data_IF_976288874532
#
_entry.id   IF_976288874532
#
_cell.length_a   1.000
_cell.length_b   1.000
_cell.length_c   1.000
_cell.angle_alpha   90.00
_cell.angle_beta   90.00
_cell.angle_gamma   90.00
#
_symmetry.space_group_name_H-M   'P 1'
#
loop_
_entity.id
_entity.type
_entity.pdbx_description
1 polymer ?
#
# COMPACT_ATOMS: atom_id res chain seq x y z
N UNK A 1 2.56 -13.35 -6.34
CA UNK A 1 1.89 -12.40 -6.09
C UNK A 1 1.91 -11.78 -4.51
N UNK A 2 2.30 -11.30 -3.65
CA UNK A 2 2.77 -10.66 -2.53
C UNK A 2 1.63 -9.46 -2.44
N UNK A 3 0.25 -9.54 -1.68
CA UNK A 3 -0.13 -8.34 -1.62
C UNK A 3 0.17 -7.30 -0.54
N UNK A 4 0.37 -6.34 -0.54
CA UNK A 4 1.25 -5.11 0.24
C UNK A 4 1.41 -5.10 1.63
N UNK A 5 0.37 -5.53 2.07
CA UNK A 5 -0.18 -4.89 3.12
C UNK A 5 -1.10 -6.20 4.33
N UNK A 6 -1.52 -7.21 3.77
CA UNK A 6 -1.95 -8.83 5.03
C UNK A 6 -1.90 -8.79 6.13
N UNK A 7 -0.47 -7.67 6.81
CA UNK A 7 0.52 -8.48 8.26
C UNK A 7 0.21 -7.09 9.10
N UNK A 8 -0.97 -6.46 9.76
CA UNK A 8 -1.24 -6.10 10.92
C UNK A 8 -0.97 -6.86 12.03
N UNK A 9 -0.31 -6.77 12.87
CA UNK A 9 -0.34 -7.56 14.25
C UNK A 9 -1.49 -6.89 15.01
N UNK A 10 -2.15 -7.81 15.59
CA UNK A 10 -2.99 -7.98 16.74
C UNK A 10 -3.07 -7.11 17.81
N UNK A 11 -1.21 -7.14 18.33
CA UNK A 11 -0.51 -6.46 19.57
C UNK A 11 -0.57 -5.25 19.16
N UNK A 12 -0.24 -4.78 17.58
CA UNK A 12 0.03 -3.51 17.66
C UNK A 12 -1.08 -2.84 17.30
N UNK A 13 -2.53 -3.91 16.21
CA UNK A 13 -3.75 -2.43 16.58
C UNK A 13 -4.01 -2.26 17.99
N UNK A 14 -3.96 -3.01 18.75
CA UNK A 14 -4.09 -2.97 20.65
C UNK A 14 -3.56 -2.01 21.01
N UNK A 15 -2.14 -1.55 20.77
CA UNK A 15 -1.46 -0.36 21.69
C UNK A 15 -2.07 0.71 20.81
N UNK A 16 -2.18 0.75 19.43
CA UNK A 16 -2.97 1.93 18.41
C UNK A 16 -4.10 2.50 19.07
N UNK A 17 -4.94 1.59 19.34
CA UNK A 17 -6.12 1.51 19.45
C UNK A 17 -6.18 2.40 20.77
N UNK A 18 -5.31 1.69 22.19
CA UNK A 18 -5.15 2.52 23.39
C UNK A 18 -4.57 3.83 23.01
N UNK A 19 -3.44 4.41 22.59
CA UNK A 19 -2.77 5.02 21.83
C UNK A 19 -3.62 6.61 21.67
N UNK A 20 -4.62 6.14 20.93
CA UNK A 20 -5.89 6.83 20.33
C UNK A 20 -6.82 7.46 21.18
N UNK A 21 -6.62 6.73 22.38
CA UNK A 21 -7.78 6.94 23.36
C UNK A 21 -9.45 6.20 22.80
N UNK A 22 -9.32 5.13 22.45
CA UNK A 22 -10.45 3.72 22.59
C UNK A 22 -10.52 3.37 23.88
N UNK A 23 -11.78 3.50 24.53
CA UNK A 23 -12.23 3.05 25.85
C UNK A 23 -11.66 1.72 25.92
N UNK A 24 -11.63 1.35 27.17
CA UNK A 24 -11.19 -0.28 27.25
C UNK A 24 -11.85 -1.58 26.65
N UNK A 25 -13.70 -1.02 27.06
CA UNK A 25 -14.29 -2.03 26.68
C UNK A 25 -14.89 -2.37 25.08
N UNK A 26 -14.61 -1.22 24.26
CA UNK A 26 -14.71 -1.09 22.70
C UNK A 26 -13.17 -1.44 22.45
N UNK A 27 -11.88 -1.69 23.18
CA UNK A 27 -10.73 -2.72 22.46
C UNK A 27 -11.15 -4.32 23.18
N UNK A 28 -11.77 -4.39 23.85
CA UNK A 28 -11.51 -5.83 24.03
C UNK A 28 -12.84 -6.44 23.23
N UNK A 29 -14.03 -5.95 22.87
CA UNK A 29 -14.59 -6.74 22.09
C UNK A 29 -14.26 -6.50 20.61
N UNK A 30 -13.47 -5.74 20.15
CA UNK A 30 -12.69 -5.64 19.12
C UNK A 30 -11.19 -6.89 18.84
N UNK A 31 -10.85 -6.93 20.03
CA UNK A 31 -9.89 -8.32 20.49
C UNK A 31 -10.38 -9.76 20.34
N UNK A 32 -11.41 -9.44 20.85
CA UNK A 32 -12.46 -10.87 20.82
C UNK A 32 -12.50 -11.21 19.46
N UNK A 33 -13.61 -9.96 18.95
CA UNK A 33 -13.66 -10.36 17.34
C UNK A 33 -12.32 -10.89 16.46
N UNK A 34 -11.37 -10.41 16.43
CA UNK A 34 -10.04 -10.80 15.74
C UNK A 34 -9.55 -12.11 16.04
N UNK A 35 -9.77 -12.18 17.37
CA UNK A 35 -8.75 -13.31 17.95
C UNK A 35 -9.71 -14.64 17.83
N UNK A 36 -10.91 -14.29 17.83
CA UNK A 36 -11.58 -15.50 17.91
C UNK A 36 -11.97 -16.23 16.10
N UNK A 37 -11.48 -15.52 15.16
CA UNK A 37 -12.03 -16.00 13.48
C UNK A 37 -11.06 -16.86 13.36
N UNK A 38 -11.68 -18.06 12.62
CA UNK A 38 -10.94 -18.88 12.04
C UNK A 38 -11.36 -19.87 11.15
N UNK A 39 -10.00 -20.01 9.97
CA UNK A 39 -10.08 -20.03 8.31
C UNK A 39 -9.93 -21.56 8.29
N UNK A 40 -10.56 -22.22 7.20
CA UNK A 40 -9.96 -23.37 6.24
C UNK A 40 -9.73 -23.06 5.67
N UNK A 41 -8.76 -23.62 4.76
CA UNK A 41 -8.33 -23.50 3.17
C UNK A 41 -8.54 -24.83 2.49
N UNK A 42 -9.41 -24.69 1.21
CA UNK A 42 -9.63 -25.39 0.49
C UNK A 42 -8.39 -25.47 -0.51
N UNK A 43 -7.63 -26.52 -0.30
CA UNK A 43 -6.44 -27.16 -1.72
C UNK A 43 -6.53 -28.22 -2.34
N UNK A 44 -7.06 -28.17 -3.28
CA UNK A 44 -6.90 -29.68 -4.64
C UNK A 44 -8.51 -29.87 -4.15
N UNK A 45 -9.23 -29.17 -3.74
CA UNK A 45 -10.64 -30.10 -3.55
C UNK A 45 -10.49 -30.56 -2.05
N UNK A 46 -9.74 -30.02 -1.31
CA UNK A 46 -9.66 -30.39 0.12
C UNK A 46 -9.69 -29.89 0.88
N UNK A 47 -10.57 -29.49 2.41
CA UNK A 47 -10.30 -28.73 3.24
C UNK A 47 -9.62 -29.45 3.99
N UNK A 48 -8.40 -28.21 4.12
CA UNK A 48 -7.03 -28.47 5.03
C UNK A 48 -7.80 -27.67 6.20
N UNK A 49 -6.32 -28.24 7.20
CA UNK A 49 -6.89 -27.46 8.79
C UNK A 49 -7.25 -26.17 9.51
N UNK A 50 -8.44 -26.29 9.67
CA UNK A 50 -8.78 -24.84 10.61
C UNK A 50 -7.14 -24.00 11.48
N UNK A 51 -7.33 -22.86 10.60
CA UNK A 51 -6.03 -21.56 11.41
C UNK A 51 -6.80 -20.65 11.84
N UNK A 52 -6.35 -20.27 13.41
CA UNK A 52 -7.08 -19.02 13.55
C UNK A 52 -5.87 -18.26 13.37
N UNK A 53 -6.14 -17.16 12.70
CA UNK A 53 -5.08 -16.05 11.78
C UNK A 53 -4.81 -14.79 13.56
N UNK A 54 -2.94 -14.73 13.13
CA UNK A 54 -2.42 -13.93 14.29
C UNK A 54 -2.26 -12.62 13.44
N UNK A 55 -2.66 -12.35 12.59
CA UNK A 55 -2.44 -11.02 12.28
C UNK A 55 -3.20 -10.58 10.42
N UNK A 56 -3.73 -9.70 10.10
CA UNK A 56 -4.64 -9.19 9.08
C UNK A 56 -5.73 -8.65 8.60
N UNK A 57 -4.85 -7.03 8.49
CA UNK A 57 -5.77 -6.17 8.41
C UNK A 57 -5.25 -5.71 7.13
N UNK A 58 -6.20 -5.68 5.78
CA UNK A 58 -5.75 -4.76 4.50
C UNK A 58 -6.09 -3.37 4.66
N UNK A 59 -5.00 -3.23 4.50
CA UNK A 59 -4.35 -1.60 4.16
C UNK A 59 -4.44 -1.29 2.22
N UNK A 60 -5.02 -0.31 2.12
CA UNK A 60 -4.86 -0.13 0.22
C UNK A 60 -4.00 1.14 0.58
N UNK A 61 -3.87 1.53 -1.48
CA UNK A 61 -2.69 1.91 -1.93
C UNK A 61 -2.42 3.73 -1.53
N UNK A 62 -1.31 3.54 -0.80
CA UNK A 62 -0.90 5.14 -0.10
C UNK A 62 -0.07 5.56 -1.42
N UNK A 63 -0.12 7.21 -1.00
CA UNK A 63 0.46 8.24 -2.38
C UNK A 63 0.87 9.27 -1.15
N UNK A 64 2.16 9.29 -1.21
CA UNK A 64 2.84 10.40 -0.31
C UNK A 64 3.81 11.67 -1.61
N UNK A 65 3.40 12.83 -1.00
CA UNK A 65 4.17 13.50 -1.74
C UNK A 65 5.12 14.07 -0.82
N UNK A 66 6.30 14.24 -1.44
CA UNK A 66 7.46 14.94 -0.67
C UNK A 66 8.12 15.99 -1.80
N UNK A 67 9.10 16.64 -0.92
CA UNK A 67 10.11 17.59 -1.55
C UNK A 67 10.98 16.18 -1.96
N UNK A 68 11.57 16.70 -3.16
CA UNK A 68 12.56 15.97 -3.82
C UNK A 68 14.08 16.43 -4.03
N UNK A 69 14.38 16.01 -2.60
CA UNK A 69 16.04 16.07 -2.15
C UNK A 69 16.69 14.55 -1.64
N UNK A 70 17.59 14.67 -1.71
CA UNK A 70 18.21 13.41 -1.29
C UNK A 70 17.71 12.83 0.44
N UNK A 71 17.70 14.26 1.23
CA UNK A 71 17.70 13.94 2.53
C UNK A 71 16.26 14.10 2.74
N UNK A 72 15.19 14.29 2.10
CA UNK A 72 13.81 14.24 2.38
C UNK A 72 13.48 12.59 2.03
N UNK A 73 14.08 12.19 0.84
CA UNK A 73 14.01 10.65 0.56
C UNK A 73 14.49 10.12 1.37
N UNK A 74 15.93 9.91 2.05
CA UNK A 74 17.01 9.32 3.21
C UNK A 74 15.67 9.42 4.62
N UNK A 75 14.52 10.12 4.52
CA UNK A 75 14.13 10.30 5.76
C UNK A 75 12.46 9.65 5.67
N UNK A 76 12.14 9.74 4.61
CA UNK A 76 11.17 9.01 4.22
C UNK A 76 11.09 7.31 3.82
N UNK A 77 12.26 7.06 3.76
CA UNK A 77 13.06 5.86 3.73
C UNK A 77 12.74 5.47 4.94
N UNK A 78 13.50 5.90 5.78
CA UNK A 78 13.59 5.78 7.48
C UNK A 78 12.40 5.70 8.27
N UNK A 79 11.35 6.80 7.84
CA UNK A 79 9.81 6.47 8.22
C UNK A 79 9.03 4.99 8.32
N UNK A 80 9.53 5.02 6.31
CA UNK A 80 8.82 3.94 6.07
C UNK A 80 9.43 2.11 6.57
N UNK A 81 10.61 1.97 7.12
CA UNK A 81 11.44 1.42 8.09
C UNK A 81 11.07 1.28 9.22
N UNK A 82 10.49 2.27 9.86
CA UNK A 82 9.92 2.28 11.24
C UNK A 82 8.87 1.98 11.30
N UNK A 83 8.17 2.10 10.36
CA UNK A 83 6.60 1.59 10.06
C UNK A 83 6.40 0.08 9.62
N UNK A 84 7.41 -0.72 8.88
CA UNK A 84 7.53 -1.95 8.66
C UNK A 84 7.66 -3.09 10.12
N UNK A 85 8.61 -1.89 10.87
CA UNK A 85 9.08 -2.57 12.05
C UNK A 85 8.29 -2.77 13.16
N UNK A 86 7.27 -1.69 13.15
CA UNK A 86 6.10 -1.15 14.35
C UNK A 86 5.30 -1.73 14.05
N UNK A 87 4.96 -1.86 12.51
CA UNK A 87 3.57 -2.55 12.26
C UNK A 87 3.49 -4.33 11.81
N UNK A 88 4.35 -4.83 11.51
CA UNK A 88 5.21 -5.73 11.04
C UNK A 88 4.31 -5.93 9.49
N UNK A 89 4.09 -5.32 9.37
CA UNK A 89 4.17 -5.09 7.62
C UNK A 89 5.42 -4.93 6.54
N UNK A 90 5.37 -5.80 5.42
CA UNK A 90 6.36 -5.13 4.64
C UNK A 90 5.79 -4.56 3.58
N UNK A 91 6.88 -3.11 3.19
CA UNK A 91 6.52 -2.50 2.08
C UNK A 91 6.31 -3.53 0.54
N UNK A 92 5.99 -3.60 -0.01
CA UNK A 92 6.08 -4.17 -1.81
C UNK A 92 6.64 -3.13 -2.46
N UNK A 93 7.91 -3.28 -2.44
CA UNK A 93 8.86 -2.38 -3.32
C UNK A 93 8.31 -2.92 -4.65
N UNK A 94 8.34 -3.98 -5.53
CA UNK A 94 7.85 -4.43 -6.66
C UNK A 94 6.61 -3.78 -7.23
N UNK A 95 5.60 -3.40 -6.24
CA UNK A 95 4.69 -2.33 -6.74
C UNK A 95 4.54 -0.98 -6.25
N UNK A 96 5.50 -0.68 -5.41
CA UNK A 96 5.87 1.14 -5.31
C UNK A 96 6.17 1.33 -6.50
N UNK A 97 5.95 2.90 -7.07
CA UNK A 97 6.40 3.65 -7.95
C UNK A 97 6.52 4.76 -7.34
N UNK A 98 7.80 5.74 -8.21
CA UNK A 98 8.12 7.06 -8.00
C UNK A 98 7.70 7.78 -9.21
N UNK A 99 7.20 8.85 -9.20
CA UNK A 99 6.91 10.12 -10.18
C UNK A 99 7.80 11.48 -9.93
N UNK A 100 8.38 11.62 -10.86
CA UNK A 100 9.10 13.02 -10.21
C UNK A 100 8.97 14.23 -11.84
N UNK A 101 8.94 15.03 -11.09
CA UNK A 101 8.38 16.31 -11.82
C UNK A 101 9.50 16.18 -13.26
N UNK A 102 8.81 16.89 -14.13
CA UNK A 102 9.55 16.83 -15.94
C UNK A 102 10.90 17.60 -15.89
N UNK A 103 10.65 18.55 -14.79
CA UNK A 103 11.46 19.41 -14.90
C UNK A 103 12.81 19.01 -14.12
N UNK A 104 13.07 17.87 -13.29
CA UNK A 104 14.07 17.52 -12.61
C UNK A 104 15.30 16.58 -13.26
N UNK A 105 16.37 16.76 -13.34
CA UNK A 105 17.99 16.27 -13.79
C UNK A 105 17.84 14.90 -13.76
N UNK A 106 17.81 14.26 -14.14
CA UNK A 106 18.44 12.59 -14.61
C UNK A 106 18.81 12.02 -13.65
N UNK A 107 20.52 12.73 -13.09
CA UNK A 107 21.19 12.43 -12.13
C UNK A 107 20.63 12.52 -10.63
N UNK A 108 19.46 14.04 -10.31
CA UNK A 108 18.79 13.35 -9.17
C UNK A 108 17.72 12.34 -8.96
N UNK A 109 17.08 12.12 -10.20
CA UNK A 109 16.43 11.13 -10.03
C UNK A 109 16.68 10.07 -9.55
N UNK A 110 17.80 9.78 -10.11
CA UNK A 110 18.68 8.30 -9.65
C UNK A 110 19.53 8.28 -8.23
N UNK A 111 19.73 9.88 -8.03
CA UNK A 111 20.09 9.88 -6.75
C UNK A 111 19.25 9.51 -5.43
N UNK A 112 17.45 9.74 -5.64
CA UNK A 112 16.78 10.16 -4.75
C UNK A 112 15.93 9.17 -5.31
N UNK A 113 15.58 7.76 -6.06
CA UNK A 113 15.33 6.59 -6.27
C UNK A 113 15.92 5.59 -5.53
N UNK A 114 17.96 5.56 -5.56
CA UNK A 114 18.32 4.89 -5.08
C UNK A 114 18.93 5.34 -2.96
N UNK A 115 18.14 6.76 -2.43
CA UNK A 115 18.31 6.98 -1.15
C UNK A 115 16.64 6.16 -0.73
N UNK A 116 15.29 5.85 -1.86
CA UNK A 116 14.31 5.30 -1.71
C UNK A 116 14.68 3.84 -1.45
N UNK A 117 15.47 3.18 -1.35
CA UNK A 117 15.86 1.67 -1.90
C UNK A 117 15.21 1.39 -3.36
N UNK A 118 15.81 1.53 -4.16
CA UNK A 118 15.47 1.47 -5.61
C UNK A 118 13.88 1.25 -6.33
N UNK A 119 13.32 2.01 -5.54
CA UNK A 119 12.14 2.20 -5.86
C UNK A 119 11.61 2.38 -7.68
N UNK A 120 10.88 1.63 -8.03
CA UNK A 120 10.69 1.82 -9.60
C UNK A 120 10.22 2.94 -10.41
N UNK A 121 10.73 3.89 -10.67
CA UNK A 121 10.95 5.41 -11.28
C UNK A 121 9.61 4.90 -12.72
N UNK A 122 8.52 5.87 -13.10
CA UNK A 122 7.91 5.53 -14.08
C UNK A 122 7.26 6.62 -14.34
N UNK A 123 7.00 7.16 -15.55
CA UNK A 123 6.78 8.05 -16.51
C UNK A 123 5.03 8.47 -16.44
N UNK A 124 4.27 7.08 -15.47
CA UNK A 124 2.69 7.64 -15.63
C UNK A 124 2.24 6.23 -14.44
N UNK A 125 1.34 6.96 -13.80
CA UNK A 125 1.00 6.07 -12.86
C UNK A 125 -0.63 6.46 -12.99
N UNK A 126 -1.16 5.13 -11.93
CA UNK A 126 -2.49 5.32 -11.40
C UNK A 126 -2.63 5.06 -10.20
N UNK A 127 -3.81 5.95 -9.59
CA UNK A 127 -3.88 5.82 -8.57
C UNK A 127 -5.71 5.95 -8.08
N UNK A 128 -6.18 4.81 -7.33
CA UNK A 128 -7.72 4.50 -7.28
C UNK A 128 -8.15 4.54 -8.57
N UNK A 129 -7.26 4.29 -9.49
CA UNK A 129 -7.74 3.74 -11.09
C UNK A 129 -7.82 5.18 -12.07
N UNK A 130 -7.50 6.33 -11.48
CA UNK A 130 -7.12 7.32 -12.17
C UNK A 130 -5.80 7.83 -12.59
N UNK A 131 -5.77 8.39 -13.46
CA UNK A 131 -3.87 8.75 -13.61
C UNK A 131 -3.27 9.78 -12.99
N UNK A 132 -2.33 9.72 -12.60
CA UNK A 132 -1.90 10.33 -11.59
C UNK A 132 -0.86 11.60 -11.98
N UNK A 133 -0.25 11.68 -13.88
CA UNK A 133 -0.09 12.49 -14.52
C UNK A 133 -0.82 12.87 -15.58
N UNK A 134 -1.39 14.39 -14.95
CA UNK A 134 -2.22 14.89 -16.17
C UNK A 134 -1.83 15.64 -17.70
N UNK A 135 -1.68 14.90 -18.36
CA UNK A 135 -1.37 15.21 -20.23
C UNK A 135 -2.17 16.15 -20.53
N UNK A 136 -1.39 16.87 -21.17
CA UNK A 136 -2.15 18.12 -22.10
C UNK A 136 -3.49 17.53 -22.75
N UNK A 137 -3.47 16.18 -23.35
CA UNK A 137 -4.59 15.67 -24.08
C UNK A 137 -5.76 14.66 -23.22
N UNK A 138 -6.65 15.72 -23.43
CA UNK A 138 -8.15 15.04 -22.79
C UNK A 138 -7.87 13.36 -23.43
N UNK A 139 -7.95 12.85 -24.28
CA UNK A 139 -7.86 11.90 -24.66
C UNK A 139 -7.05 10.92 -24.58
N UNK A 140 -5.48 11.19 -24.72
CA UNK A 140 -4.69 10.11 -24.02
C UNK A 140 -4.57 10.47 -22.32
N UNK A 141 -5.57 10.91 -21.53
CA UNK A 141 -5.82 11.33 -20.45
C UNK A 141 -6.87 10.38 -19.86
N UNK A 142 -8.27 10.33 -20.22
CA UNK A 142 -9.28 9.71 -20.25
C UNK A 142 -9.62 8.73 -21.20
N UNK A 143 -8.71 8.18 -22.59
CA UNK A 143 -9.15 7.04 -23.26
C UNK A 143 -9.51 5.55 -22.16
N UNK A 144 -8.69 5.86 -21.31
CA UNK A 144 -9.22 4.19 -20.74
C UNK A 144 -10.44 4.20 -20.29
N UNK A 145 -11.03 5.56 -19.69
CA UNK A 145 -12.38 5.56 -19.25
C UNK A 145 -13.57 4.71 -20.32
N UNK A 146 -13.60 5.55 -21.49
CA UNK A 146 -13.70 5.61 -22.65
C UNK A 146 -14.19 3.98 -23.50
N UNK A 147 -12.58 3.12 -23.40
CA UNK A 147 -12.51 1.77 -23.64
C UNK A 147 -13.17 0.95 -22.76
N UNK A 148 -12.84 1.16 -21.21
CA UNK A 148 -13.38 0.25 -20.51
C UNK A 148 -15.14 0.51 -19.88
N UNK A 149 -16.03 1.27 -20.64
CA UNK A 149 -17.47 1.31 -20.73
C UNK A 149 -17.55 0.93 -21.74
N UNK A 150 -17.04 0.82 -23.09
CA UNK A 150 -17.39 0.17 -24.25
C UNK A 150 -16.81 -1.98 -23.97
N UNK A 151 -15.82 -2.12 -23.52
CA UNK A 151 -15.98 -3.39 -23.10
C UNK A 151 -16.69 -4.08 -22.09
N UNK A 152 -17.03 -2.87 -21.15
CA UNK A 152 -18.67 -3.65 -20.15
C UNK A 152 -20.03 -3.60 -20.72
N UNK A 153 -20.24 -3.12 -21.84
CA UNK A 153 -21.31 -2.99 -22.72
C UNK A 153 -21.59 -3.77 -23.80
N UNK A 154 -20.27 -4.40 -23.86
CA UNK A 154 -20.28 -5.96 -25.34
C UNK A 154 -20.10 -7.18 -24.18
N UNK A 155 -20.15 -7.29 -22.63
CA UNK A 155 -20.62 -7.97 -22.01
C UNK A 155 -21.94 -8.04 -22.20
#
# INVERSE_FOLDING_TARGET
MSKAYDRVEWRFLEVVMRKMGFNDKWRSWIMECISTASYSFLVNGEVKKYVVPQRGIRQDDSLIFCKTDSQNAAELKRLLNVYERGTCQLINLEKSSVIFSNNMQQQRKVEVSQALGNIHVVSQGKYLGLPMVVTRSKQQLFGYIKSSIQQRLKK
#
